data_IF_521830942836
#
_entry.id   IF_521830942836
#
_cell.length_a   1.000
_cell.length_b   1.000
_cell.length_c   1.000
_cell.angle_alpha   90.00
_cell.angle_beta   90.00
_cell.angle_gamma   90.00
#
_symmetry.space_group_name_H-M   'P 1'
#
loop_
_entity.id
_entity.type
_entity.pdbx_description
1 polymer ?
#
# COMPACT_ATOMS: atom_id res chain seq x y z
N UNK A 1 16.51 -2.48 1.59
CA UNK A 1 17.25 -3.14 1.93
C UNK A 1 17.94 -4.33 0.70
N UNK A 2 19.03 -4.56 0.32
CA UNK A 2 18.94 -5.54 -0.28
C UNK A 2 19.79 -6.81 0.18
N UNK A 3 18.96 -7.92 -0.39
CA UNK A 3 19.70 -9.23 0.26
C UNK A 3 19.99 -10.26 -1.05
N UNK A 4 21.18 -10.56 -1.00
CA UNK A 4 22.13 -11.33 -2.60
C UNK A 4 22.39 -12.58 -1.83
N UNK A 5 22.20 -13.54 -2.80
CA UNK A 5 22.34 -15.28 -3.09
C UNK A 5 22.28 -15.61 -4.06
N UNK A 6 24.18 -15.82 -4.71
CA UNK A 6 24.46 -16.00 -6.11
C UNK A 6 23.50 -14.93 -6.75
N UNK A 7 22.94 -15.61 -8.07
CA UNK A 7 22.45 -14.67 -8.67
C UNK A 7 21.31 -14.15 -8.56
N UNK A 8 20.64 -14.46 -7.12
CA UNK A 8 19.50 -13.86 -6.78
C UNK A 8 19.36 -12.41 -5.99
N UNK A 9 18.67 -11.70 -6.22
CA UNK A 9 18.46 -10.28 -5.63
C UNK A 9 16.96 -10.21 -4.90
N UNK A 10 17.19 -9.93 -3.34
CA UNK A 10 15.67 -9.68 -2.95
C UNK A 10 16.01 -8.36 -2.16
N UNK A 11 14.97 -7.34 -2.66
CA UNK A 11 14.19 -6.36 -2.45
C UNK A 11 13.60 -5.82 -1.43
N UNK A 12 13.91 -5.33 -0.52
CA UNK A 12 13.23 -5.03 0.68
C UNK A 12 12.11 -4.31 0.63
N UNK A 13 11.01 -4.84 0.65
CA UNK A 13 9.81 -3.66 0.42
C UNK A 13 9.37 -2.41 1.82
N UNK A 14 8.98 -2.79 2.48
CA UNK A 14 8.41 -2.15 3.51
C UNK A 14 9.66 -1.28 4.46
N UNK A 15 9.95 -0.43 3.82
CA UNK A 15 11.44 0.26 3.83
C UNK A 15 11.30 1.79 4.57
N UNK A 16 12.04 2.44 5.30
CA UNK A 16 11.89 3.82 5.64
C UNK A 16 12.00 4.76 4.39
N UNK A 17 11.48 6.07 4.33
CA UNK A 17 12.26 7.07 3.30
C UNK A 17 13.87 6.94 2.73
N UNK A 18 14.68 6.45 3.62
CA UNK A 18 16.19 6.38 3.51
C UNK A 18 16.67 4.48 3.03
N UNK A 19 15.07 4.14 2.28
CA UNK A 19 15.68 2.43 1.86
C UNK A 19 16.08 1.67 3.27
N UNK A 20 15.99 1.55 4.26
CA UNK A 20 16.63 0.80 5.41
C UNK A 20 15.14 0.16 6.05
N UNK A 21 15.60 -0.81 6.65
CA UNK A 21 14.63 -1.31 7.28
C UNK A 21 13.73 -0.60 8.67
N UNK A 22 13.01 -1.21 8.76
CA UNK A 22 11.92 -0.40 9.90
C UNK A 22 12.09 -1.27 10.99
N UNK A 23 12.69 -0.58 12.07
CA UNK A 23 12.74 -1.60 13.13
C UNK A 23 11.64 -1.55 13.80
N UNK A 24 11.41 -2.50 14.28
CA UNK A 24 9.85 -2.74 15.36
C UNK A 24 9.10 -3.39 14.28
N UNK A 25 8.42 -3.19 12.88
CA UNK A 25 8.36 -3.59 12.23
C UNK A 25 7.64 -4.82 11.86
N UNK A 26 6.58 -4.96 11.85
CA UNK A 26 5.85 -6.18 11.83
C UNK A 26 4.51 -6.73 10.73
N UNK A 27 5.12 -5.95 10.00
CA UNK A 27 4.25 -6.35 8.52
C UNK A 27 4.52 -7.71 7.78
N UNK A 28 2.87 -8.10 7.33
CA UNK A 28 2.80 -9.78 6.96
C UNK A 28 1.81 -9.65 6.11
N UNK A 29 0.98 -11.16 5.65
CA UNK A 29 0.30 -11.28 4.89
C UNK A 29 0.24 -10.37 3.63
N UNK A 30 1.23 -10.83 2.99
CA UNK A 30 1.04 -9.49 1.88
C UNK A 30 0.61 -9.95 0.66
N UNK A 31 -0.14 -9.22 -0.21
CA UNK A 31 -0.56 -9.08 -1.83
C UNK A 31 -0.03 -8.65 -2.55
N UNK A 32 0.62 -9.12 -3.96
CA UNK A 32 1.40 -7.99 -4.73
C UNK A 32 0.29 -8.16 -6.37
N UNK A 33 0.40 -6.94 -7.04
CA UNK A 33 0.44 -6.51 -8.15
C UNK A 33 1.02 -5.63 -9.22
N UNK A 34 0.84 -6.52 -10.31
CA UNK A 34 2.08 -5.63 -11.46
C UNK A 34 0.90 -5.34 -12.62
N UNK A 35 0.95 -4.19 -13.11
CA UNK A 35 0.66 -3.26 -14.15
C UNK A 35 1.08 -4.36 -15.40
N UNK A 36 -0.37 -4.77 -15.85
CA UNK A 36 -0.03 -5.75 -17.06
C UNK A 36 0.58 -4.61 -18.63
N UNK A 37 0.35 -3.28 -18.35
CA UNK A 37 0.62 -2.40 -19.41
C UNK A 37 1.94 -1.67 -19.35
N UNK A 38 1.98 -1.87 -17.94
CA UNK A 38 4.17 -1.44 -17.77
C UNK A 38 4.52 -2.40 -16.67
N UNK A 39 5.23 -3.69 -16.60
CA UNK A 39 5.98 -4.21 -15.78
C UNK A 39 6.54 -4.25 -15.04
N UNK A 40 7.21 -2.31 -14.96
CA UNK A 40 8.09 -1.45 -14.05
C UNK A 40 7.21 -0.96 -12.49
N UNK A 41 5.39 -0.81 -13.14
CA UNK A 41 4.79 -0.60 -12.18
C UNK A 41 4.45 -1.77 -11.40
N UNK A 42 4.27 -1.74 -10.15
CA UNK A 42 3.97 -2.67 -9.17
C UNK A 42 3.21 -2.28 -7.57
N UNK A 43 2.44 -2.74 -7.49
CA UNK A 43 1.64 -2.22 -5.93
C UNK A 43 1.75 -3.36 -4.97
N UNK A 44 2.10 -3.68 -4.11
CA UNK A 44 2.08 -4.23 -2.85
C UNK A 44 1.41 -4.34 -1.41
N UNK A 45 0.38 -4.67 -0.75
CA UNK A 45 -0.48 -4.42 -0.38
C UNK A 45 0.35 -5.59 1.11
N UNK A 46 -0.32 -5.09 2.27
CA UNK A 46 0.07 -6.40 3.70
C UNK A 46 -0.92 -5.88 4.92
N UNK A 47 -0.89 -5.84 6.03
CA UNK A 47 -1.07 -6.30 7.16
C UNK A 47 -0.09 -5.11 8.11
N UNK A 48 -0.21 -3.97 8.13
CA UNK A 48 0.84 -2.85 8.78
C UNK A 48 0.35 -2.97 10.01
N UNK A 49 1.56 -3.06 11.08
CA UNK A 49 1.06 -2.74 12.92
C UNK A 49 2.03 -1.92 13.20
N UNK A 50 1.42 -1.01 14.41
CA UNK A 50 2.37 -0.01 14.78
C UNK A 50 4.10 -0.68 15.10
N UNK A 51 3.60 -1.64 16.10
CA UNK A 51 5.47 -2.40 16.48
C UNK A 51 4.82 -3.99 16.67
N UNK A 52 5.89 -4.87 16.70
CA UNK A 52 5.76 -6.01 17.24
C UNK A 52 5.13 -6.97 18.25
N UNK A 53 4.61 -5.80 19.00
CA UNK A 53 3.77 -6.20 20.22
C UNK A 53 2.39 -5.44 20.42
N UNK A 54 2.45 -4.92 18.78
CA UNK A 54 0.66 -4.38 18.40
C UNK A 54 -0.03 -5.79 17.81
N UNK A 55 -1.28 -5.77 18.67
CA UNK A 55 -2.22 -6.86 17.96
C UNK A 55 -3.91 -5.83 17.14
N UNK A 56 -3.03 -4.20 17.32
CA UNK A 56 -4.00 -3.58 15.98
C UNK A 56 -3.58 -3.30 14.49
N UNK A 57 -3.75 -3.57 14.00
CA UNK A 57 -3.61 -3.36 12.20
C UNK A 57 -4.48 -2.93 11.36
N UNK A 58 -3.56 -2.06 10.27
CA UNK A 58 -3.95 -1.32 9.68
C UNK A 58 -3.55 -1.51 7.92
N UNK A 59 -3.97 -1.05 6.96
CA UNK A 59 -3.97 -1.39 5.57
C UNK A 59 -2.62 -0.56 5.21
N UNK A 60 -1.51 -1.59 5.06
CA UNK A 60 -0.14 -1.14 4.44
C UNK A 60 0.13 -1.73 3.35
N UNK A 61 0.07 -0.85 2.33
CA UNK A 61 0.90 -0.51 1.06
C UNK A 61 1.91 0.19 0.59
N UNK A 62 2.43 -0.63 -0.98
CA UNK A 62 3.61 0.69 -1.22
C UNK A 62 3.82 -0.61 -2.51
N UNK A 63 4.65 1.02 -3.24
CA UNK A 63 4.49 0.47 -4.73
C UNK A 63 6.07 0.78 -5.58
N UNK A 64 6.28 0.60 -6.61
CA UNK A 64 7.54 0.84 -7.26
C UNK A 64 7.04 1.39 -8.81
N UNK A 65 8.01 1.97 -9.35
CA UNK A 65 8.21 2.25 -10.67
C UNK A 65 9.36 2.14 -11.85
N UNK A 66 9.93 0.59 -11.09
CA UNK A 66 11.58 0.48 -11.36
C UNK A 66 11.69 -1.06 -11.48
N UNK A 67 10.54 -1.82 -11.34
CA UNK A 67 10.63 -2.89 -11.63
C UNK A 67 10.49 -3.74 -10.27
N UNK A 68 10.57 -3.24 -8.86
CA UNK A 68 10.78 -3.56 -7.83
C UNK A 68 12.03 -3.02 -7.33
N UNK A 69 12.81 -2.83 -7.53
CA UNK A 69 13.93 -2.29 -7.42
C UNK A 69 14.64 -1.70 -6.23
N UNK A 70 13.35 -0.47 -6.45
CA UNK A 70 13.42 0.27 -5.09
C UNK A 70 11.77 0.59 -4.96
N UNK A 71 11.10 0.15 -3.80
CA UNK A 71 9.91 0.60 -3.01
C UNK A 71 9.53 1.71 -2.21
N UNK A 72 8.26 2.43 -2.22
CA UNK A 72 8.23 3.63 -2.00
C UNK A 72 6.45 2.96 -1.00
N UNK A 73 7.37 3.16 0.92
CA UNK A 73 6.31 3.06 1.17
C UNK A 73 5.80 4.81 2.26
N UNK A 74 4.27 4.86 1.59
CA UNK A 74 3.74 6.33 2.04
C UNK A 74 2.93 6.34 3.35
N UNK A 75 3.16 4.99 3.84
CA UNK A 75 2.13 5.21 4.96
C UNK A 75 0.86 4.26 4.61
N UNK A 76 -0.03 4.08 5.74
CA UNK A 76 -1.25 3.54 6.03
C UNK A 76 -2.33 3.86 4.77
N UNK A 77 -3.16 3.35 4.44
CA UNK A 77 -4.47 3.71 3.56
C UNK A 77 -5.45 4.74 4.39
N UNK A 78 -5.74 4.39 5.56
CA UNK A 78 -6.17 5.18 6.59
C UNK A 78 -5.63 4.73 8.11
N UNK A 79 -5.52 5.96 8.69
CA UNK A 79 -4.93 5.95 9.79
C UNK A 79 -6.14 5.90 11.14
N UNK A 80 -5.60 4.89 11.91
CA UNK A 80 -5.89 3.93 12.63
C UNK A 80 -7.77 3.51 12.47
N UNK A 81 -7.98 3.39 11.63
CA UNK A 81 -8.64 2.09 10.93
C UNK A 81 -8.49 0.71 11.02
N UNK A 82 -9.10 -0.36 11.87
CA UNK A 82 -8.77 -1.32 11.46
C UNK A 82 -8.92 -2.30 10.18
N UNK A 83 -8.09 -2.48 9.79
CA UNK A 83 -7.99 -3.29 8.68
C UNK A 83 -7.07 -4.76 8.28
N UNK A 84 -7.39 -5.82 7.68
CA UNK A 84 -7.10 -6.87 7.73
C UNK A 84 -7.06 -7.62 6.22
N UNK A 85 -6.06 -8.33 5.95
CA UNK A 85 -6.55 -9.36 4.97
C UNK A 85 -6.68 -9.15 3.15
N UNK A 86 -5.49 -8.27 3.24
CA UNK A 86 -5.01 -7.20 1.27
C UNK A 86 -5.24 -8.09 0.45
N UNK A 87 -5.93 -7.60 -0.43
CA UNK A 87 -5.62 -8.37 -1.70
C UNK A 87 -5.63 -7.51 -2.71
N UNK A 88 -5.19 -7.20 -3.94
CA UNK A 88 -4.60 -6.62 -4.79
C UNK A 88 -4.73 -7.00 -5.98
N UNK A 89 -5.14 -6.24 -7.20
CA UNK A 89 -5.31 -6.54 -8.30
C UNK A 89 -5.15 -5.22 -9.24
N UNK A 90 -4.56 -5.50 -10.77
CA UNK A 90 -4.35 -4.57 -11.72
C UNK A 90 -5.02 -5.02 -13.19
N UNK A 91 -6.03 -4.32 -13.70
CA UNK A 91 -6.82 -4.49 -15.10
C UNK A 91 -6.07 -4.09 -15.95
N UNK A 92 -6.64 -4.27 -16.94
CA UNK A 92 -6.07 -4.48 -18.32
C UNK A 92 -5.37 -2.98 -18.91
N UNK A 93 -6.14 -1.98 -18.25
CA UNK A 93 -5.73 -0.28 -18.76
C UNK A 93 -4.38 -0.06 -17.33
N UNK A 94 -3.75 -1.04 -16.62
CA UNK A 94 -2.71 -0.71 -15.81
C UNK A 94 -3.99 0.32 -14.55
N UNK A 95 -5.00 0.08 -14.18
CA UNK A 95 -5.59 1.01 -13.07
C UNK A 95 -5.37 -0.51 -11.87
N UNK A 96 -5.00 -0.19 -10.77
CA UNK A 96 -4.81 -0.77 -9.27
C UNK A 96 -5.92 -0.44 -8.52
N UNK A 97 -6.12 -1.75 -7.73
CA UNK A 97 -7.02 -1.99 -6.90
C UNK A 97 -6.47 -2.34 -5.80
N UNK A 98 -7.09 -1.92 -4.59
CA UNK A 98 -6.70 -2.86 -2.98
C UNK A 98 -8.06 -2.86 -2.40
N UNK A 99 -8.12 -4.27 -2.25
CA UNK A 99 -9.61 -4.61 -1.28
C UNK A 99 -9.00 -5.05 0.18
N UNK A 100 -9.64 -4.94 1.13
CA UNK A 100 -9.41 -5.36 2.89
C UNK A 100 -10.52 -5.44 3.50
N UNK A 101 -10.67 -6.67 4.25
CA UNK A 101 -11.65 -6.40 5.34
C UNK A 101 -11.50 -5.10 6.21
N UNK A 102 -12.44 -4.40 6.86
CA UNK A 102 -12.58 -3.36 7.68
C UNK A 102 -13.64 -4.06 8.97
N UNK A 103 -13.25 -3.24 10.03
CA UNK A 103 -13.66 -3.33 11.27
C UNK A 103 -13.53 -2.63 12.25
N UNK A 104 -13.79 -2.34 13.60
CA UNK A 104 -13.49 -2.00 14.51
C UNK A 104 -12.31 -3.24 15.56
N UNK A 105 -11.91 -2.85 16.92
CA UNK A 105 -10.82 -3.20 17.38
C UNK A 105 -11.52 -4.00 18.04
N UNK A 106 -12.86 -4.25 18.68
CA UNK A 106 -13.44 -5.40 19.12
C UNK A 106 -13.64 -6.71 18.41
N UNK A 107 -13.30 -6.50 16.77
CA UNK A 107 -14.27 -7.23 15.92
C UNK A 107 -15.42 -7.37 15.49
N UNK A 108 -16.09 -6.30 16.14
CA UNK A 108 -17.58 -6.52 16.16
C UNK A 108 -18.41 -6.80 15.07
N UNK A 109 -18.04 -5.92 13.67
CA UNK A 109 -18.57 -6.55 12.23
C UNK A 109 -17.36 -6.24 11.38
N UNK A 110 -18.07 -6.87 10.19
CA UNK A 110 -16.68 -7.03 9.13
C UNK A 110 -17.65 -6.70 7.89
N UNK A 111 -16.63 -5.92 7.09
CA UNK A 111 -16.83 -5.22 5.64
C UNK A 111 -16.00 -5.44 4.46
N UNK A 112 -15.83 -5.15 3.34
CA UNK A 112 -15.15 -5.02 2.28
C UNK A 112 -14.92 -4.18 2.11
N UNK A 113 -14.04 -3.19 1.31
CA UNK A 113 -13.86 -1.99 1.11
C UNK A 113 -12.75 -2.39 -0.32
N UNK A 114 -13.23 -1.67 -1.20
CA UNK A 114 -12.49 -1.73 -2.49
C UNK A 114 -11.85 0.01 -2.60
N UNK A 115 -10.50 -0.55 -2.65
CA UNK A 115 -10.09 0.98 -3.04
C UNK A 115 -9.43 0.93 -4.17
N UNK A 116 -9.61 2.16 -5.54
CA UNK A 116 -9.01 2.17 -6.70
C UNK A 116 -7.73 3.37 -6.54
N UNK A 117 -6.79 3.08 -7.48
CA UNK A 117 -6.03 4.29 -8.37
C UNK A 117 -6.96 5.42 -8.85
N UNK A 118 -6.53 6.27 -8.61
CA UNK A 118 -7.76 7.32 -9.73
C UNK A 118 -6.65 8.21 -10.38
N UNK A 119 -5.83 7.63 -10.60
CA UNK A 119 -4.65 8.30 -11.81
C UNK A 119 -4.89 7.88 -12.61
N UNK A 120 -5.88 8.40 -13.60
CA UNK A 120 -6.31 8.28 -15.20
C UNK A 120 -5.09 8.72 -16.18
N UNK A 121 -4.19 8.32 -16.27
CA UNK A 121 -3.38 8.51 -18.03
C UNK A 121 -1.88 9.79 -17.59
N UNK A 122 -1.48 9.86 -16.51
CA UNK A 122 -0.59 10.45 -16.18
C UNK A 122 1.03 9.49 -16.42
N UNK A 123 1.95 10.03 -17.58
CA UNK A 123 3.16 8.77 -17.64
C UNK A 123 4.29 9.22 -16.59
N UNK A 124 3.64 9.81 -15.27
CA UNK A 124 4.53 10.42 -13.87
C UNK A 124 3.91 9.50 -12.72
N UNK A 125 4.64 8.60 -12.55
CA UNK A 125 4.74 8.81 -10.56
C UNK A 125 3.12 9.15 -9.56
N UNK A 126 2.18 7.54 -9.65
CA UNK A 126 1.77 7.61 -8.46
C UNK A 126 1.14 6.01 -9.22
N UNK A 127 1.79 5.17 -8.30
CA UNK A 127 0.91 3.83 -7.96
C UNK A 127 0.33 3.83 -6.84
N UNK A 128 -0.84 4.22 -6.61
CA UNK A 128 -1.77 4.77 -5.82
C UNK A 128 -1.13 5.96 -4.51
N UNK A 129 -1.70 6.58 -4.20
CA UNK A 129 -1.27 7.59 -3.07
C UNK A 129 -2.01 8.56 -2.00
N UNK A 130 -2.37 8.45 -1.17
CA UNK A 130 -2.33 8.99 -0.10
C UNK A 130 -3.95 9.98 -0.07
N UNK A 131 -4.57 9.96 0.85
CA UNK A 131 -4.60 9.16 2.37
C UNK A 131 -5.81 9.76 3.19
N UNK A 132 -6.22 9.01 4.29
CA UNK A 132 -7.06 9.66 5.16
C UNK A 132 -6.93 10.81 5.60
N UNK A 133 -7.44 12.07 4.77
CA UNK A 133 -6.64 14.00 5.35
C UNK A 133 -7.42 14.88 4.70
N UNK A 134 -9.17 14.29 4.99
CA UNK A 134 -10.43 15.09 4.74
C UNK A 134 -11.49 15.54 5.83
N UNK A 135 -10.74 15.38 6.92
CA UNK A 135 -11.68 16.04 8.20
C UNK A 135 -10.74 16.78 9.03
N UNK A 136 -10.63 18.32 9.13
CA UNK A 136 -10.30 19.04 9.85
C UNK A 136 -8.93 19.95 8.92
N UNK A 137 -9.01 21.12 8.91
CA UNK A 137 -8.55 22.37 8.52
C UNK A 137 -7.51 22.28 7.03
N UNK A 138 -7.92 22.91 6.25
CA UNK A 138 -6.80 23.92 5.69
C UNK A 138 -5.37 23.68 5.04
N UNK A 139 -5.54 22.36 4.34
CA UNK A 139 -3.94 22.98 3.12
C UNK A 139 -4.75 22.34 1.67
N UNK A 140 -4.22 22.80 0.80
CA UNK A 140 -4.44 22.62 -0.44
C UNK A 140 -3.13 22.41 -1.47
N UNK A 141 -2.39 22.06 -2.52
CA UNK A 141 -3.45 21.05 -3.14
C UNK A 141 -2.26 20.14 -4.36
N UNK A 142 -3.09 18.71 -4.67
CA UNK A 142 -2.81 18.27 -5.83
C UNK A 142 -1.38 17.38 -5.74
N UNK A 143 -1.87 15.47 -5.26
CA UNK A 143 -1.64 14.64 -6.24
C UNK A 143 -2.92 13.53 -6.33
N UNK A 144 -3.19 12.51 -6.59
CA UNK A 144 -4.42 11.89 -6.78
C UNK A 144 -4.80 10.74 -5.92
N UNK A 145 -5.85 10.82 -5.07
CA UNK A 145 -6.10 10.28 -3.62
C UNK A 145 -6.85 8.57 -4.42
N UNK A 146 -6.48 7.78 -3.75
CA UNK A 146 -7.15 6.12 -3.91
C UNK A 146 -8.65 6.75 -3.63
N UNK A 147 -9.50 6.39 -4.55
CA UNK A 147 -10.80 6.59 -4.02
C UNK A 147 -11.58 4.79 -3.30
N UNK A 148 -12.29 5.26 -2.31
CA UNK A 148 -13.07 4.06 -1.59
C UNK A 148 -14.04 4.11 -2.33
N UNK A 149 -14.22 2.98 -3.12
CA UNK A 149 -16.00 2.40 -3.69
C UNK A 149 -16.59 1.44 -2.87
N UNK A 150 -17.74 1.86 -2.73
CA UNK A 150 -18.91 1.32 -1.98
C UNK A 150 -20.00 0.72 -2.95
#
# INVERSE_FOLDING_TARGET
MISQFGSFISHQVNVNASGQNILGDAANECSISVDSTNGNKMTIAWRQFNDVTSNFRQAGWGFTTDGGTTWTFPGVLENNVFRSDPVTNSNEIGQFFYLSLQSDVNLSFFCDDLWRDMAFNTSQTTALTVAAAAWNSNALPMAGSPGRLR
#
